data_IF_920768547780
#
_entry.id   IF_920768547780
#
_cell.length_a   1.000
_cell.length_b   1.000
_cell.length_c   1.000
_cell.angle_alpha   90.00
_cell.angle_beta   90.00
_cell.angle_gamma   90.00
#
_symmetry.space_group_name_H-M   'P 1'
#
loop_
_entity.id
_entity.type
_entity.pdbx_description
1 polymer ?
#
# COMPACT_ATOMS: atom_id res chain seq x y z
N UNK A 1 -17.19 -16.76 3.39
CA UNK A 1 -17.52 -15.27 2.27
C UNK A 1 -15.79 -16.40 1.71
N UNK A 2 -15.82 -16.90 0.32
CA UNK A 2 -14.46 -17.13 -0.59
C UNK A 2 -13.59 -15.77 -0.46
N UNK A 3 -12.03 -16.36 -0.40
CA UNK A 3 -11.57 -14.48 -0.44
C UNK A 3 -11.11 -14.58 -1.94
N UNK A 4 -11.23 -13.55 -2.63
CA UNK A 4 -10.49 -13.59 -3.90
C UNK A 4 -9.27 -12.64 -3.98
N UNK A 5 -8.44 -12.85 -4.69
CA UNK A 5 -7.20 -11.82 -4.81
C UNK A 5 -6.96 -11.78 -6.18
N UNK A 6 -7.37 -10.20 -6.18
CA UNK A 6 -6.25 -9.03 -6.99
C UNK A 6 -4.52 -9.33 -7.41
N UNK A 7 -4.11 -9.91 -7.97
CA UNK A 7 -2.69 -10.17 -8.23
C UNK A 7 -1.85 -9.58 -9.28
N UNK A 8 -1.15 -8.62 -8.55
CA UNK A 8 -0.65 -7.87 -9.83
C UNK A 8 0.76 -7.65 -9.77
N UNK A 9 1.38 -8.46 -11.16
CA UNK A 9 2.64 -8.59 -11.44
C UNK A 9 3.27 -8.49 -12.69
N UNK A 10 4.30 -7.84 -12.91
CA UNK A 10 4.68 -7.62 -14.49
C UNK A 10 6.47 -7.87 -13.97
N UNK A 11 6.52 -9.10 -13.78
CA UNK A 11 7.63 -9.93 -14.46
C UNK A 11 7.22 -10.48 -15.65
N UNK A 12 8.62 -12.12 -16.00
CA UNK A 12 8.72 -12.05 -16.87
C UNK A 12 7.44 -13.39 -17.20
N UNK A 13 6.80 -13.44 -16.68
CA UNK A 13 5.94 -14.75 -16.49
C UNK A 13 4.74 -14.40 -15.72
N UNK A 14 3.70 -13.99 -16.16
CA UNK A 14 2.43 -14.04 -14.93
C UNK A 14 1.80 -15.11 -14.94
N UNK A 15 1.35 -15.63 -13.85
CA UNK A 15 0.79 -16.36 -13.11
C UNK A 15 -0.61 -16.66 -13.53
N UNK A 16 -1.20 -18.28 -13.80
CA UNK A 16 -2.60 -18.15 -14.47
C UNK A 16 -3.52 -18.14 -13.41
N UNK A 17 -4.74 -17.30 -14.01
CA UNK A 17 -5.90 -17.08 -12.73
C UNK A 17 -6.42 -18.64 -12.52
N UNK A 18 -6.77 -18.39 -11.62
CA UNK A 18 -7.95 -19.42 -10.74
C UNK A 18 -8.75 -18.70 -10.65
N UNK A 19 -10.13 -19.32 -9.92
CA UNK A 19 -11.39 -19.02 -9.15
C UNK A 19 -11.42 -18.45 -8.15
N UNK A 20 -10.18 -18.31 -7.26
CA UNK A 20 -10.15 -16.92 -6.05
C UNK A 20 -8.65 -16.36 -6.40
N UNK A 21 -7.92 -16.24 -7.54
CA UNK A 21 -6.65 -15.65 -8.10
C UNK A 21 -6.85 -15.24 -9.13
N UNK A 22 -7.14 -13.67 -9.40
CA UNK A 22 -7.18 -13.39 -10.38
C UNK A 22 -5.89 -12.49 -10.54
N UNK A 23 -4.98 -12.95 -11.46
CA UNK A 23 -3.75 -12.46 -12.32
C UNK A 23 -4.02 -11.41 -13.17
N UNK A 24 -3.20 -10.12 -12.87
CA UNK A 24 -3.27 -8.65 -13.80
C UNK A 24 -1.56 -8.29 -13.87
N UNK A 25 -1.35 -8.56 -15.26
CA UNK A 25 -0.01 -7.75 -16.10
C UNK A 25 0.25 -6.82 -15.82
N UNK A 26 0.75 -5.55 -16.14
CA UNK A 26 0.58 -4.04 -16.13
C UNK A 26 -0.92 -3.43 -16.13
N UNK A 27 -1.31 -2.92 -15.06
CA UNK A 27 -2.90 -2.14 -14.79
C UNK A 27 -2.62 -0.96 -14.74
N UNK A 28 -3.20 0.05 -15.50
CA UNK A 28 -3.54 1.48 -15.34
C UNK A 28 -4.37 1.87 -13.80
N UNK A 29 -4.28 2.81 -13.28
CA UNK A 29 -5.07 3.35 -12.10
C UNK A 29 -5.20 2.24 -11.33
N UNK A 30 -4.21 1.63 -11.32
CA UNK A 30 -4.32 0.39 -9.76
C UNK A 30 -4.66 0.71 -8.36
N UNK A 31 -4.72 1.81 -8.26
CA UNK A 31 -5.54 2.72 -7.38
C UNK A 31 -6.86 2.40 -6.92
N UNK A 32 -7.60 2.01 -8.34
CA UNK A 32 -9.11 1.72 -8.39
C UNK A 32 -9.45 0.53 -7.60
N UNK A 33 -8.32 -0.65 -7.80
CA UNK A 33 -8.40 -1.86 -7.43
C UNK A 33 -8.07 -1.82 -5.63
N UNK A 34 -7.19 -0.83 -5.49
CA UNK A 34 -6.68 -0.76 -3.78
C UNK A 34 -7.90 -0.39 -2.97
N UNK A 35 -8.75 0.85 -3.27
CA UNK A 35 -9.42 1.18 -3.18
C UNK A 35 -10.96 0.70 -2.68
N UNK A 36 -10.71 -0.33 -3.37
CA UNK A 36 -12.29 -2.07 -3.31
C UNK A 36 -11.59 -2.71 -2.44
N UNK A 37 -10.39 -2.91 -2.15
CA UNK A 37 -10.07 -4.03 -1.45
C UNK A 37 -10.29 -3.99 -0.10
N UNK A 38 -9.96 -5.13 0.55
CA UNK A 38 -10.49 -4.96 2.06
C UNK A 38 -8.68 -5.00 3.04
N UNK A 39 -7.72 -5.48 1.96
CA UNK A 39 -6.72 -5.12 2.57
C UNK A 39 -5.49 -5.10 1.47
N UNK A 40 -4.27 -4.84 1.75
CA UNK A 40 -3.52 -4.68 0.79
C UNK A 40 -2.42 -5.58 1.12
N UNK A 41 -1.58 -6.33 0.14
CA UNK A 41 -0.68 -6.65 0.26
C UNK A 41 0.61 -6.49 -0.56
N UNK A 42 1.67 -6.42 0.03
CA UNK A 42 2.71 -5.28 -0.54
C UNK A 42 4.31 -5.46 -0.13
N UNK A 43 5.03 -5.04 -0.99
CA UNK A 43 6.13 -5.09 -0.60
C UNK A 43 7.03 -4.06 0.75
N UNK A 44 6.38 -3.28 0.67
CA UNK A 44 6.29 -1.29 1.12
C UNK A 44 7.12 -0.35 0.29
N UNK A 45 6.56 -0.48 -0.22
CA UNK A 45 6.79 0.91 -1.49
C UNK A 45 5.90 1.62 -1.06
N UNK A 46 6.88 2.60 -0.95
CA UNK A 46 6.07 4.29 0.00
C UNK A 46 4.88 4.78 -0.57
N UNK A 47 4.62 4.84 -2.83
CA UNK A 47 3.47 5.28 -2.90
C UNK A 47 2.17 4.50 -2.48
N UNK A 48 2.37 2.91 -2.98
CA UNK A 48 1.13 2.10 -2.70
C UNK A 48 0.86 1.92 -1.24
N UNK A 49 2.18 2.57 0.03
CA UNK A 49 1.58 2.54 1.26
C UNK A 49 0.69 4.22 1.48
N UNK A 50 0.73 4.96 0.46
CA UNK A 50 0.15 6.18 0.90
C UNK A 50 -0.92 6.32 0.50
N UNK A 51 -1.23 5.33 -0.74
CA UNK A 51 -2.46 5.02 -1.06
C UNK A 51 -3.28 4.21 -0.16
N UNK A 52 -3.07 3.04 0.18
CA UNK A 52 -3.40 2.60 0.83
C UNK A 52 -3.93 3.08 2.76
N UNK A 53 -2.90 4.23 2.88
CA UNK A 53 -3.51 5.30 3.91
C UNK A 53 -4.62 6.14 3.57
N UNK A 54 -4.41 6.66 2.57
CA UNK A 54 -5.61 7.38 1.86
C UNK A 54 -6.78 6.63 1.89
N UNK A 55 -6.92 5.51 1.71
CA UNK A 55 -8.04 4.77 1.26
C UNK A 55 -8.40 3.94 2.38
N UNK A 56 -7.57 3.94 3.36
CA UNK A 56 -7.94 3.67 4.65
C UNK A 56 -7.67 2.36 4.53
N UNK A 57 -7.00 1.57 4.38
CA UNK A 57 -7.17 0.24 3.76
C UNK A 57 -5.69 -0.48 4.99
N UNK A 58 -6.25 -1.64 5.80
CA UNK A 58 -4.94 -2.39 6.57
C UNK A 58 -4.42 -2.90 5.68
N UNK A 59 -2.74 -2.59 5.95
CA UNK A 59 -2.32 -3.65 5.02
C UNK A 59 -1.06 -4.51 5.73
N UNK A 60 -1.01 -6.13 4.87
CA UNK A 60 0.43 -6.60 5.25
C UNK A 60 1.67 -6.34 4.34
N UNK A 61 2.69 -5.98 4.96
CA UNK A 61 3.77 -5.24 4.21
C UNK A 61 4.86 -7.37 4.27
N UNK A 62 5.02 -7.76 3.41
CA UNK A 62 5.88 -8.45 2.84
C UNK A 62 7.54 -7.63 2.72
N UNK A 63 8.33 -7.54 3.53
CA UNK A 63 9.75 -7.01 3.10
C UNK A 63 10.72 -7.49 2.59
N UNK A 64 11.30 -7.67 1.77
CA UNK A 64 12.19 -8.49 1.29
C UNK A 64 13.92 -7.95 1.71
N UNK A 65 14.32 -9.29 2.20
CA UNK A 65 15.78 -8.83 2.82
C UNK A 65 16.87 -7.91 1.76
N UNK A 66 17.41 -6.88 2.15
CA UNK A 66 18.40 -6.34 2.00
C UNK A 66 18.00 -4.99 1.08
N UNK A 67 16.56 -4.28 1.42
CA UNK A 67 15.60 -2.96 1.22
C UNK A 67 15.29 -2.55 2.62
N UNK A 68 16.61 -1.70 2.95
CA UNK A 68 16.24 -1.05 4.51
C UNK A 68 14.61 -0.10 4.48
N UNK A 69 14.67 0.58 3.26
CA UNK A 69 13.80 1.39 2.81
C UNK A 69 12.57 1.01 3.04
N UNK A 70 11.77 -0.20 3.02
CA UNK A 70 10.84 -0.75 2.85
C UNK A 70 10.38 -0.95 4.19
N UNK A 71 11.61 -1.88 4.91
CA UNK A 71 11.71 -2.42 6.41
C UNK A 71 11.37 -0.77 7.34
N UNK A 72 11.62 0.34 6.66
CA UNK A 72 11.76 1.73 7.53
C UNK A 72 10.38 2.13 7.25
N UNK A 73 9.47 1.76 6.02
CA UNK A 73 8.11 2.23 5.58
C UNK A 73 7.63 1.53 6.32
N UNK A 74 7.48 -0.12 6.87
CA UNK A 74 7.02 -0.95 7.37
C UNK A 74 6.70 -0.73 8.86
N UNK A 75 7.99 -0.32 9.37
CA UNK A 75 7.87 0.08 10.76
C UNK A 75 7.13 1.40 10.86
N UNK A 76 7.00 1.87 10.00
CA UNK A 76 6.05 3.23 10.60
C UNK A 76 4.72 2.63 10.14
N UNK A 77 4.50 2.19 9.17
CA UNK A 77 2.51 1.42 9.24
C UNK A 77 2.05 0.78 10.45
N UNK A 78 3.80 0.15 10.91
CA UNK A 78 3.24 -0.71 12.15
C UNK A 78 3.04 0.24 13.19
N UNK A 79 3.47 1.09 13.50
CA UNK A 79 4.09 1.85 14.91
C UNK A 79 2.66 2.43 14.52
N UNK A 80 2.02 2.94 13.42
CA UNK A 80 0.89 3.88 13.27
C UNK A 80 -0.56 3.24 13.26
N UNK A 81 -0.42 1.69 13.96
CA UNK A 81 -1.55 0.96 13.79
C UNK A 81 -2.42 0.52 12.41
N UNK A 82 -1.23 0.71 11.65
CA UNK A 82 -2.17 0.85 10.21
C UNK A 82 -1.76 -0.73 9.60
N UNK A 83 -0.86 -1.16 9.72
CA UNK A 83 -0.63 -2.46 9.00
C UNK A 83 0.19 -3.62 10.41
N UNK A 84 0.19 -4.62 9.22
CA UNK A 84 1.37 -5.86 9.60
C UNK A 84 2.78 -6.22 8.82
N UNK A 85 3.96 -6.08 9.54
CA UNK A 85 4.64 -6.33 8.58
C UNK A 85 5.89 -8.10 9.05
N UNK A 86 6.04 -8.64 8.17
CA UNK A 86 6.94 -9.81 8.07
C UNK A 86 7.89 -9.76 7.28
N UNK A 87 8.96 -10.23 7.44
CA UNK A 87 10.31 -10.56 7.02
C UNK A 87 9.69 -11.72 5.78
N UNK A 88 10.20 -11.85 4.42
CA UNK A 88 9.49 -12.38 2.93
C UNK A 88 10.20 -13.80 3.56
N UNK A 89 11.61 -13.92 4.17
CA UNK A 89 12.20 -15.09 4.14
C UNK A 89 11.49 -16.10 5.73
N UNK A 90 10.98 -15.54 6.25
CA UNK A 90 9.72 -16.34 6.63
C UNK A 90 8.84 -16.37 6.30
N UNK A 91 8.28 -16.75 4.93
CA UNK A 91 6.64 -16.53 4.73
C UNK A 91 6.60 -18.12 4.31
N UNK A 92 5.47 -18.98 5.06
CA UNK A 92 4.75 -20.08 4.85
C UNK A 92 3.60 -20.09 4.42
N UNK A 93 3.13 -20.88 3.58
CA UNK A 93 1.26 -20.55 3.62
C UNK A 93 0.79 -20.61 4.57
N UNK A 94 0.58 -21.00 5.69
CA UNK A 94 0.11 -21.13 7.37
C UNK A 94 0.55 -19.81 7.84
N UNK A 95 1.23 -19.02 7.49
CA UNK A 95 1.90 -18.00 8.22
C UNK A 95 1.23 -16.68 7.61
N UNK A 96 1.22 -16.85 5.97
CA UNK A 96 0.44 -16.03 5.30
C UNK A 96 -0.80 -16.14 5.65
N UNK A 97 -1.71 -17.13 5.99
CA UNK A 97 -3.07 -17.31 6.06
C UNK A 97 -3.46 -16.46 7.38
N UNK A 98 -2.42 -16.91 8.13
CA UNK A 98 -2.53 -16.17 9.72
C UNK A 98 -2.07 -14.80 9.28
N UNK A 99 -1.08 -14.31 9.24
CA UNK A 99 -1.44 -12.85 8.73
C UNK A 99 -2.35 -11.64 8.37
N UNK A 100 -2.70 -12.52 7.04
CA UNK A 100 -4.01 -12.18 6.23
C UNK A 100 -5.36 -12.12 7.66
N UNK A 101 -5.47 -12.78 7.77
CA UNK A 101 -6.48 -13.05 9.17
C UNK A 101 -6.50 -12.09 10.37
N UNK A 102 -5.30 -12.13 10.67
CA UNK A 102 -4.59 -10.44 11.58
C UNK A 102 -4.67 -9.52 10.76
N UNK A 103 -4.30 -8.75 9.96
CA UNK A 103 -4.72 -7.90 9.18
C UNK A 103 -5.91 -7.52 8.78
N UNK A 104 -6.83 -8.74 8.83
CA UNK A 104 -8.30 -7.78 8.27
C UNK A 104 -8.61 -7.79 9.51
N UNK A 105 -8.27 -8.00 11.01
CA UNK A 105 -9.11 -7.49 12.27
C UNK A 105 -8.49 -6.71 12.75
N UNK A 106 -7.57 -5.93 11.72
CA UNK A 106 -7.39 -4.17 11.93
C UNK A 106 -7.94 -3.14 11.86
N UNK A 107 -8.83 -2.65 12.46
CA UNK A 107 -9.43 -1.28 12.47
C UNK A 107 -8.85 -0.24 11.77
N UNK A 108 -9.76 -0.15 10.27
CA UNK A 108 -9.07 1.34 10.00
C UNK A 108 -9.09 2.09 10.94
N UNK A 109 -8.17 3.65 10.42
CA UNK A 109 -7.38 4.48 11.10
C UNK A 109 -8.23 5.50 10.08
N UNK A 110 -8.66 6.84 10.71
CA UNK A 110 -9.42 7.62 9.57
C UNK A 110 -8.11 8.72 9.02
N UNK A 111 -7.16 8.05 8.18
CA UNK A 111 -5.97 8.71 7.68
C UNK A 111 -6.50 9.23 6.53
N UNK A 112 -7.48 9.66 6.19
CA UNK A 112 -8.28 10.29 4.43
C UNK A 112 -8.06 11.43 4.75
N UNK A 113 -8.91 11.84 6.49
CA UNK A 113 -9.21 13.07 7.06
C UNK A 113 -7.79 14.03 7.36
N UNK A 114 -6.86 13.33 8.10
CA UNK A 114 -5.38 13.69 8.03
C UNK A 114 -4.70 14.45 6.90
N UNK A 115 -4.71 13.29 5.61
CA UNK A 115 -4.24 13.61 4.22
C UNK A 115 -4.95 14.51 3.59
N UNK A 116 -6.25 14.89 3.95
CA UNK A 116 -7.16 15.82 3.24
C UNK A 116 -6.49 17.51 4.20
N UNK A 117 -6.42 17.46 5.51
CA UNK A 117 -6.20 18.73 6.36
C UNK A 117 -3.96 18.64 6.12
N UNK A 118 -3.65 18.03 5.51
CA UNK A 118 -2.14 18.64 5.14
C UNK A 118 -2.30 18.97 3.58
N UNK A 119 -3.04 18.19 2.66
CA UNK A 119 -2.61 18.55 1.30
C UNK A 119 -1.08 18.73 0.59
N UNK A 120 -0.68 18.13 1.05
CA UNK A 120 0.64 18.41 0.71
C UNK A 120 1.07 19.00 -0.50
N UNK A 121 0.09 18.49 -1.49
CA UNK A 121 0.22 18.77 -3.13
C UNK A 121 -0.09 20.16 -3.48
N UNK A 122 -1.33 20.47 -3.08
CA UNK A 122 -1.47 22.18 -2.62
C UNK A 122 -1.18 23.40 -1.89
N UNK A 123 -0.28 22.66 -0.87
CA UNK A 123 0.80 23.67 0.14
C UNK A 123 2.30 23.91 -1.21
N UNK A 124 2.37 22.77 -1.63
CA UNK A 124 3.77 23.07 -2.45
C UNK A 124 3.57 23.55 -3.91
N UNK A 125 1.98 23.71 -4.67
CA UNK A 125 1.98 24.22 -5.80
C UNK A 125 1.39 25.65 -5.49
N UNK A 126 1.12 26.15 -4.40
CA UNK A 126 0.55 27.75 -3.39
C UNK A 126 2.50 28.07 -3.10
N UNK A 127 2.77 27.66 -2.63
CA UNK A 127 4.55 28.37 -2.54
C UNK A 127 5.39 28.05 -3.77
N UNK A 128 5.43 27.30 -4.42
CA UNK A 128 6.01 27.39 -6.19
C UNK A 128 5.36 28.67 -6.92
N UNK A 129 4.26 28.97 -6.92
CA UNK A 129 3.99 29.66 -7.87
C UNK A 129 3.77 31.13 -7.16
N UNK A 130 4.03 31.34 -5.62
CA UNK A 130 4.43 32.40 -5.07
C UNK A 130 6.00 33.08 -5.04
N UNK A 131 6.69 31.80 -5.18
CA UNK A 131 7.88 32.22 -5.86
C UNK A 131 8.50 32.55 -7.66
N UNK A 132 7.48 32.45 -8.27
CA UNK A 132 7.19 32.44 -9.83
C UNK A 132 6.76 33.45 -9.90
N UNK A 133 6.02 34.24 -8.86
CA UNK A 133 5.71 35.41 -8.74
C UNK A 133 6.91 36.61 -8.32
N UNK A 134 7.15 36.62 -7.18
CA UNK A 134 8.54 37.25 -6.83
C UNK A 134 9.63 37.28 -7.56
N UNK A 135 9.95 36.63 -8.97
CA UNK A 135 10.98 36.66 -9.67
C UNK A 135 10.60 37.10 -11.22
N UNK A 136 9.21 37.24 -11.22
CA UNK A 136 8.85 38.50 -12.30
C UNK A 136 9.74 39.69 -12.29
N UNK A 137 10.60 40.36 -13.40
CA UNK A 137 11.14 41.56 -12.94
C UNK A 137 9.91 42.63 -13.44
#
# INVERSE_FOLDING_TARGET
>A
KDVIFDVFYTGAHLPESSDNFLSHGYVPNIYEHLARAKIAIVHGGLTTLHEALLFEKPVLIIMDPGHPEQQNNAKKIVDMGAGIAINGMAMTQKILGEKIRETLKITPKPFREIHARVNGRKNAAEIILKCCRERQP
#
